data_IF_495903464806
#
_entry.id   IF_495903464806
#
_cell.length_a   1.000
_cell.length_b   1.000
_cell.length_c   1.000
_cell.angle_alpha   90.00
_cell.angle_beta   90.00
_cell.angle_gamma   90.00
#
_symmetry.space_group_name_H-M   'P 1'
#
loop_
_entity.id
_entity.type
_entity.pdbx_description
1 polymer ?
#
# COMPACT_ATOMS: atom_id res chain seq x y z
N UNK A 1 3.86 10.33 14.38
CA UNK A 1 3.62 8.95 13.92
C UNK A 1 2.90 9.19 12.43
N UNK A 2 3.12 8.27 11.41
CA UNK A 2 2.29 8.79 10.58
C UNK A 2 2.00 7.55 9.52
N UNK A 3 0.75 7.42 9.34
CA UNK A 3 0.23 6.23 8.30
C UNK A 3 -0.93 6.54 7.66
N UNK A 4 -1.11 5.85 6.91
CA UNK A 4 -2.56 5.70 5.77
C UNK A 4 -3.00 4.59 6.37
N UNK A 5 -4.33 4.44 6.97
CA UNK A 5 -5.13 3.55 6.89
C UNK A 5 -6.15 3.65 6.62
N UNK A 6 -6.35 2.18 5.91
CA UNK A 6 -7.50 2.13 5.61
C UNK A 6 -8.31 1.61 6.37
N UNK A 7 -9.93 1.56 6.87
CA UNK A 7 -11.08 1.30 8.00
C UNK A 7 -12.33 0.76 6.88
N UNK A 8 -12.52 -0.39 7.19
CA UNK A 8 -13.78 -1.13 6.87
C UNK A 8 -14.73 -1.29 8.09
N UNK A 9 -15.62 -0.45 8.52
CA UNK A 9 -16.17 -0.54 9.96
C UNK A 9 -15.42 -0.45 11.27
N UNK A 10 -15.33 -1.40 12.01
CA UNK A 10 -14.71 -1.04 12.99
C UNK A 10 -13.00 -2.40 12.45
N UNK A 11 -13.17 -2.41 11.25
CA UNK A 11 -11.84 -3.51 11.03
C UNK A 11 -10.88 -2.37 9.72
N UNK A 12 -9.75 -2.51 10.60
CA UNK A 12 -8.49 -2.16 9.88
C UNK A 12 -8.00 -3.10 8.72
N UNK A 13 -8.28 -2.64 7.42
CA UNK A 13 -8.16 -3.65 6.63
C UNK A 13 -6.84 -3.31 5.23
N UNK A 14 -5.99 -2.19 5.96
CA UNK A 14 -5.17 -2.38 5.15
C UNK A 14 -3.74 -0.59 5.73
N UNK A 15 -3.15 -1.26 6.11
CA UNK A 15 -2.24 0.06 6.46
C UNK A 15 -1.15 0.24 5.88
N UNK A 16 -0.30 1.64 5.87
CA UNK A 16 0.93 2.11 5.06
C UNK A 16 2.29 1.30 5.77
N UNK A 17 1.67 1.45 7.35
CA UNK A 17 2.93 0.64 7.96
C UNK A 17 2.80 -1.32 8.28
N UNK A 18 2.13 -1.54 7.51
CA UNK A 18 2.01 -2.81 7.14
C UNK A 18 3.38 -4.31 7.12
N UNK A 19 3.96 -3.38 7.09
CA UNK A 19 5.85 -3.99 6.73
C UNK A 19 6.26 -3.89 8.29
N UNK A 20 5.61 -3.61 9.20
CA UNK A 20 6.13 -3.22 10.66
C UNK A 20 6.94 -1.89 10.87
N UNK A 21 7.61 -1.47 9.81
CA UNK A 21 7.94 0.12 9.64
C UNK A 21 7.13 1.21 9.98
N UNK A 22 7.43 1.80 11.32
CA UNK A 22 6.98 2.86 11.86
C UNK A 22 7.11 4.25 11.17
N UNK A 23 6.80 5.27 10.64
CA UNK A 23 7.08 5.86 10.11
C UNK A 23 7.52 7.18 11.25
N UNK A 24 8.28 7.94 11.44
CA UNK A 24 8.59 8.76 13.04
C UNK A 24 8.69 10.16 12.05
N UNK A 25 7.29 10.71 11.71
CA UNK A 25 7.54 11.86 10.93
C UNK A 25 8.14 12.99 11.28
N UNK A 26 8.90 14.04 11.08
CA UNK A 26 9.22 15.48 11.39
C UNK A 26 7.70 16.18 11.02
N UNK A 27 7.12 16.77 12.13
CA UNK A 27 5.83 17.40 11.85
C UNK A 27 5.04 17.23 11.23
N UNK A 28 4.35 18.01 10.47
CA UNK A 28 2.98 17.33 9.87
C UNK A 28 3.10 16.48 8.72
N UNK A 29 2.26 15.45 8.64
CA UNK A 29 2.49 14.94 7.44
C UNK A 29 1.31 15.01 6.27
N UNK A 30 1.52 14.90 4.90
CA UNK A 30 0.94 15.17 3.63
C UNK A 30 0.93 13.26 3.14
N UNK A 31 -0.17 13.18 2.72
CA UNK A 31 -0.31 12.62 1.69
C UNK A 31 -0.37 13.00 0.14
N UNK A 32 0.04 12.63 -0.87
CA UNK A 32 0.24 13.35 -1.96
C UNK A 32 0.45 11.76 -3.07
N UNK A 33 -0.19 12.27 -4.30
CA UNK A 33 -0.03 11.91 -5.49
C UNK A 33 0.73 12.73 -6.25
N UNK A 34 1.72 12.22 -6.54
CA UNK A 34 2.87 13.31 -7.25
C UNK A 34 2.71 13.46 -8.74
N UNK A 35 3.17 14.71 -8.89
CA UNK A 35 2.94 14.88 -10.90
C UNK A 35 3.20 13.08 -11.37
N UNK A 36 4.53 12.42 -11.25
CA UNK A 36 4.64 11.40 -11.41
C UNK A 36 4.66 10.13 -11.30
N UNK A 37 3.20 10.21 -10.59
CA UNK A 37 2.46 9.28 -10.29
C UNK A 37 2.75 8.57 -9.31
N UNK A 38 3.59 8.52 -8.38
CA UNK A 38 3.77 8.22 -7.04
C UNK A 38 2.90 8.80 -5.89
N UNK A 39 2.05 7.12 -4.87
CA UNK A 39 1.56 8.24 -3.84
C UNK A 39 2.46 8.10 -3.02
N UNK A 40 2.48 9.26 -2.04
CA UNK A 40 3.66 9.30 -0.95
C UNK A 40 3.15 9.85 0.32
N UNK A 41 3.34 9.16 1.28
CA UNK A 41 3.68 9.69 2.56
C UNK A 41 4.69 10.39 3.26
N UNK A 42 4.47 11.37 3.22
CA UNK A 42 5.76 12.28 3.80
C UNK A 42 5.81 13.22 4.97
N UNK A 43 7.08 13.36 5.49
CA UNK A 43 6.73 14.51 6.84
C UNK A 43 7.28 16.23 6.40
N UNK A 44 6.95 16.87 6.93
CA UNK A 44 7.06 18.48 7.24
C UNK A 44 8.65 18.82 6.43
N UNK A 45 9.63 18.08 6.79
CA UNK A 45 10.62 18.20 5.69
C UNK A 45 10.95 17.20 4.89
N UNK A 46 9.90 16.92 3.96
CA UNK A 46 9.70 15.81 2.77
C UNK A 46 10.34 14.66 2.65
N UNK A 47 10.82 14.05 4.28
CA UNK A 47 11.00 12.56 4.03
C UNK A 47 9.58 11.58 4.11
N UNK A 48 10.07 10.83 2.80
CA UNK A 48 8.91 9.92 2.28
C UNK A 48 9.00 8.35 3.64
N UNK A 49 7.76 8.38 4.34
CA UNK A 49 7.95 7.05 5.34
C UNK A 49 6.98 6.18 4.12
N UNK A 50 6.29 5.97 3.71
CA UNK A 50 5.66 5.36 2.35
C UNK A 50 5.48 5.88 1.50
N UNK A 51 5.55 4.96 0.16
CA UNK A 51 5.28 5.02 -0.99
C UNK A 51 4.80 3.62 -1.85
N UNK A 52 3.97 3.81 -2.66
CA UNK A 52 3.36 2.90 -3.48
C UNK A 52 4.18 2.67 -4.90
N UNK A 53 5.54 2.94 -4.60
CA UNK A 53 6.15 2.25 -6.10
C UNK A 53 5.62 2.52 -7.62
N UNK A 54 4.85 3.59 -7.85
CA UNK A 54 3.84 3.84 -8.97
C UNK A 54 4.73 4.97 -9.63
N UNK A 55 6.00 5.43 -9.13
CA UNK A 55 6.32 6.67 -9.83
C UNK A 55 6.98 5.78 -11.55
N UNK A 56 6.51 6.99 -12.81
CA UNK A 56 6.23 6.53 -13.92
C UNK A 56 5.60 5.67 -14.43
N UNK A 57 4.38 5.07 -13.46
CA UNK A 57 3.15 4.08 -13.87
C UNK A 57 1.92 5.73 -14.09
N UNK A 58 2.60 6.59 -14.23
CA UNK A 58 1.17 7.67 -14.38
C UNK A 58 -0.44 7.47 -13.81
N UNK A 59 -0.17 7.33 -12.80
CA UNK A 59 -1.01 7.20 -12.01
C UNK A 59 -1.85 8.87 -11.78
N UNK A 60 -3.31 8.84 -12.16
CA UNK A 60 -3.90 9.85 -12.24
C UNK A 60 -5.13 9.90 -10.45
N UNK A 61 -5.73 8.78 -10.32
CA UNK A 61 -6.64 8.94 -9.78
C UNK A 61 -6.58 7.85 -8.11
N UNK A 62 -6.40 8.26 -7.19
CA UNK A 62 -6.43 7.33 -6.12
C UNK A 62 -8.36 7.14 -5.97
N UNK A 63 -8.33 5.73 -5.37
CA UNK A 63 -9.82 5.40 -5.60
C UNK A 63 -10.22 4.74 -4.50
N UNK A 64 -10.77 4.59 -3.07
CA UNK A 64 -11.60 3.63 -2.55
C UNK A 64 -12.70 3.17 -2.70
N UNK A 65 -12.74 1.70 -2.64
CA UNK A 65 -14.28 0.97 -3.00
C UNK A 65 -15.20 1.23 -1.82
N UNK A 66 -15.74 0.89 -1.97
CA UNK A 66 -17.33 -0.05 -0.96
C UNK A 66 -16.50 -1.01 -0.47
N UNK A 67 -15.49 -1.86 -1.03
CA UNK A 67 -15.25 -3.18 -0.37
C UNK A 67 -13.63 -2.84 0.34
N UNK A 68 -13.24 -1.39 0.36
CA UNK A 68 -11.79 -1.22 1.27
C UNK A 68 -10.89 -1.38 0.79
N UNK A 69 -10.88 -1.75 -0.48
CA UNK A 69 -9.65 -1.61 -1.83
C UNK A 69 -9.44 -0.16 -2.11
N UNK A 70 -8.06 0.09 -1.73
CA UNK A 70 -7.31 1.66 -2.46
C UNK A 70 -6.73 1.49 -3.34
N UNK A 71 -6.87 1.79 -4.69
CA UNK A 71 -6.56 1.49 -6.04
C UNK A 71 -5.88 2.65 -6.33
N UNK A 72 -4.42 2.84 -7.04
CA UNK A 72 -4.20 3.72 -7.77
C UNK A 72 -4.55 3.36 -9.30
N UNK A 73 -5.66 4.46 -10.47
CA UNK A 73 -5.42 4.81 -11.49
C UNK A 73 -4.99 5.33 -12.51
N UNK A 74 -4.24 4.50 -13.73
CA UNK A 74 -3.74 5.71 -14.53
C UNK A 74 -4.82 6.53 -15.22
N UNK A 75 -4.61 7.35 -16.64
CA UNK A 75 -5.64 7.87 -17.22
C UNK A 75 -6.82 7.24 -17.79
N UNK A 76 -6.18 6.03 -18.27
CA UNK A 76 -7.47 5.11 -18.95
C UNK A 76 -8.22 4.21 -18.20
N UNK A 77 -8.06 4.55 -16.79
CA UNK A 77 -8.84 4.24 -15.90
C UNK A 77 -8.27 2.59 -15.32
N UNK A 78 -7.23 2.04 -15.57
CA UNK A 78 -6.33 1.12 -15.22
C UNK A 78 -5.66 0.94 -14.32
N UNK A 79 -6.05 -0.16 -13.46
CA UNK A 79 -4.95 -0.32 -12.01
C UNK A 79 -3.63 -0.42 -12.48
N UNK A 80 -3.10 0.46 -11.40
CA UNK A 80 -1.40 0.52 -11.14
C UNK A 80 -0.69 0.01 -10.65
N UNK A 81 -1.93 0.01 -9.34
CA UNK A 81 -1.54 -0.54 -8.08
C UNK A 81 -2.27 -0.72 -6.89
N UNK A 82 -2.50 -1.75 -6.30
CA UNK A 82 -3.79 -1.70 -5.06
C UNK A 82 -3.52 -2.02 -3.82
N UNK A 83 -4.13 -1.91 -2.73
CA UNK A 83 -3.28 -2.16 -1.44
C UNK A 83 -3.98 -4.19 -1.23
N UNK A 84 -4.37 -4.64 -1.64
CA UNK A 84 -4.64 -5.93 -1.47
C UNK A 84 -3.93 -6.79 -2.65
N UNK A 85 -2.47 -6.68 -3.31
CA UNK A 85 -2.44 -6.81 -3.94
C UNK A 85 -0.58 -7.13 -3.31
N UNK A 86 -0.55 -6.77 -2.22
CA UNK A 86 0.34 -7.34 -0.78
C UNK A 86 -0.31 -7.12 0.01
N UNK A 87 -0.83 -8.28 0.53
CA UNK A 87 -2.01 -8.70 1.98
C UNK A 87 -1.16 -8.28 3.05
N UNK A 88 -1.53 -7.47 4.25
CA UNK A 88 -1.38 -7.73 5.53
C UNK A 88 -1.46 -9.12 5.93
N UNK A 89 -1.31 -9.30 7.22
CA UNK A 89 -1.72 -10.33 8.22
C UNK A 89 -3.35 -10.29 8.37
N UNK A 90 -4.18 -9.87 7.78
CA UNK A 90 -5.72 -9.70 7.84
C UNK A 90 -6.07 -10.04 6.17
N UNK A 91 -6.56 -11.49 6.13
CA UNK A 91 -7.26 -12.03 4.79
C UNK A 91 -8.42 -11.92 4.55
N UNK A 92 -9.43 -10.62 3.53
CA UNK A 92 -10.27 -10.33 3.73
C UNK A 92 -11.79 -11.27 2.49
N UNK A 93 -12.59 -11.63 3.18
CA UNK A 93 -13.55 -12.13 2.45
C UNK A 93 -13.46 -11.80 0.81
N UNK A 94 -12.89 -12.53 -0.27
CA UNK A 94 -13.15 -12.31 -1.47
C UNK A 94 -11.53 -11.64 -1.98
N UNK A 95 -10.41 -12.20 -1.61
CA UNK A 95 -9.16 -11.68 -1.45
C UNK A 95 -8.39 -12.72 -2.01
N UNK A 96 -7.82 -12.89 -2.89
CA UNK A 96 -6.75 -14.06 -3.43
C UNK A 96 -5.44 -13.71 -3.19
N UNK A 97 -4.66 -14.31 -2.46
CA UNK A 97 -3.05 -14.47 -2.48
C UNK A 97 -2.69 -15.27 -3.75
N UNK A 98 -1.60 -14.31 -4.44
CA UNK A 98 -1.27 -14.78 -5.54
C UNK A 98 0.60 -15.40 -4.65
N UNK A 99 0.33 -16.88 -4.79
CA UNK A 99 1.44 -17.69 -4.90
C UNK A 99 2.29 -17.31 -5.55
N UNK A 100 3.63 -17.05 -5.42
CA UNK A 100 4.77 -17.06 -6.24
C UNK A 100 4.52 -18.58 -6.61
N UNK A 101 4.97 -18.46 -8.39
CA UNK A 101 4.20 -19.83 -8.98
C UNK A 101 5.87 -21.16 -8.47
N UNK A 102 5.87 -21.81 -8.00
CA UNK A 102 6.92 -23.00 -8.03
C UNK A 102 7.87 -23.24 -9.14
N UNK A 103 8.57 -22.45 -9.29
CA UNK A 103 9.89 -22.26 -10.13
C UNK A 103 10.93 -21.19 -9.84
N UNK A 104 10.79 -20.37 -8.89
CA UNK A 104 12.00 -19.46 -8.50
C UNK A 104 12.85 -20.47 -7.54
N UNK A 105 14.28 -20.61 -8.13
CA UNK A 105 15.52 -21.59 -7.51
C UNK A 105 15.74 -21.40 -6.22
N UNK A 106 15.50 -20.36 -5.00
CA UNK A 106 16.05 -19.69 -3.82
C UNK A 106 15.05 -19.49 -3.51
N UNK A 107 14.60 -20.59 -2.44
CA UNK A 107 13.63 -20.82 -1.19
C UNK A 107 13.89 -20.25 0.08
N UNK A 108 13.91 -19.41 0.50
CA UNK A 108 13.44 -19.73 2.03
C UNK A 108 12.59 -18.85 2.43
N UNK A 109 11.11 -18.91 2.69
CA UNK A 109 10.71 -18.22 3.83
C UNK A 109 10.35 -19.06 5.18
N UNK A 110 11.17 -18.52 6.09
CA UNK A 110 10.99 -18.98 7.52
C UNK A 110 10.04 -18.39 7.92
N UNK A 111 9.17 -19.37 8.25
CA UNK A 111 7.49 -18.93 9.15
C UNK A 111 8.62 -19.78 10.59
N UNK A 112 8.67 -18.50 11.26
CA UNK A 112 9.20 -18.80 12.34
C UNK A 112 7.39 -18.15 13.53
N UNK A 113 7.78 -18.84 14.52
CA UNK A 113 6.56 -18.39 15.11
C UNK A 113 7.32 -16.94 16.36
N UNK A 114 6.28 -16.03 16.29
CA UNK A 114 6.14 -15.22 18.00
C UNK A 114 5.19 -14.46 17.51
#
# INVERSE_FOLDING_TARGET
MCSLVVVLGDVTVWASDHDGVKFLARGLCRLELAVDGDLRLTDGAGTVGWSSGTAGRRAKVLRLSRTGKLRLLDAKNQSVWQSFDKPTDKLLRGQCIRLPSYNDPVGVLLLGPQ
#
